data_IF_387490164993
#
_entry.id   IF_387490164993
#
_cell.length_a   1.000
_cell.length_b   1.000
_cell.length_c   1.000
_cell.angle_alpha   90.00
_cell.angle_beta   90.00
_cell.angle_gamma   90.00
#
_symmetry.space_group_name_H-M   'P 1'
#
loop_
_entity.id
_entity.type
_entity.pdbx_description
1 polymer ?
#
# COMPACT_ATOMS: atom_id res chain seq x y z
N UNK A 1 -40.77 31.69 61.10
CA UNK A 1 -40.47 30.86 59.98
C UNK A 1 -39.13 30.32 59.68
N UNK A 2 -39.01 29.49 59.65
CA UNK A 2 -37.93 28.91 59.09
C UNK A 2 -37.42 29.14 57.69
N UNK A 3 -36.18 29.84 57.63
CA UNK A 3 -36.01 30.22 56.20
C UNK A 3 -34.80 28.73 55.74
N UNK A 4 -35.00 28.41 54.52
CA UNK A 4 -33.85 27.43 53.79
C UNK A 4 -32.84 28.60 53.54
N UNK A 5 -31.51 28.52 53.96
CA UNK A 5 -30.45 28.92 53.79
C UNK A 5 -29.70 27.99 52.67
N UNK A 6 -29.40 28.80 51.52
CA UNK A 6 -28.81 27.84 49.98
C UNK A 6 -27.11 28.94 50.60
N UNK A 7 -26.38 27.32 50.86
CA UNK A 7 -25.25 28.23 50.78
C UNK A 7 -24.04 27.82 49.20
N UNK A 8 -24.07 28.75 48.16
CA UNK A 8 -23.53 28.34 46.71
C UNK A 8 -21.95 29.12 47.34
N UNK A 9 -21.33 27.52 46.92
CA UNK A 9 -19.90 27.41 47.16
C UNK A 9 -19.23 27.76 45.85
N UNK A 10 -18.54 28.60 45.48
CA UNK A 10 -18.13 29.11 43.98
C UNK A 10 -16.97 28.89 44.29
N UNK A 11 -16.47 28.16 43.69
CA UNK A 11 -15.08 27.43 43.29
C UNK A 11 -14.29 27.98 41.81
N UNK A 12 -13.13 28.68 41.75
CA UNK A 12 -12.38 29.37 40.84
C UNK A 12 -12.04 28.19 40.19
N UNK A 13 -12.28 27.35 39.40
CA UNK A 13 -11.96 26.72 38.84
C UNK A 13 -10.66 27.19 37.64
N UNK A 14 -9.14 27.13 37.81
CA UNK A 14 -8.18 27.52 37.19
C UNK A 14 -8.46 26.79 35.59
N UNK A 15 -9.16 27.52 34.41
CA UNK A 15 -9.10 27.21 33.34
C UNK A 15 -7.76 27.08 33.12
N UNK A 16 -7.11 25.82 32.73
CA UNK A 16 -6.12 25.52 32.02
C UNK A 16 -5.61 26.50 30.51
N UNK A 17 -5.16 27.58 30.84
CA UNK A 17 -4.34 28.37 30.01
C UNK A 17 -3.57 27.96 28.94
N UNK A 18 -4.21 26.92 28.01
CA UNK A 18 -3.81 26.53 26.90
C UNK A 18 -4.50 26.97 25.57
N UNK A 19 -5.05 28.00 25.58
CA UNK A 19 -5.61 27.97 23.87
C UNK A 19 -3.79 28.30 23.33
N UNK A 20 -4.20 26.85 22.69
CA UNK A 20 -3.35 26.69 21.40
C UNK A 20 -4.09 27.70 20.32
N UNK A 21 -3.36 28.40 19.62
CA UNK A 21 -3.57 28.98 18.74
C UNK A 21 -4.09 28.35 17.78
N UNK A 22 -5.32 28.37 17.77
CA UNK A 22 -6.26 27.00 16.75
C UNK A 22 -5.45 27.87 15.21
N UNK A 23 -4.12 27.42 15.34
CA UNK A 23 -3.71 27.57 13.57
C UNK A 23 -5.00 26.92 12.90
N UNK A 24 -5.54 28.19 12.02
CA UNK A 24 -6.44 27.90 10.54
C UNK A 24 -5.97 26.87 9.91
N UNK A 25 -6.49 25.37 10.04
CA UNK A 25 -6.20 24.54 8.92
C UNK A 25 -7.05 24.21 8.31
N UNK A 26 -7.06 23.65 6.61
CA UNK A 26 -7.77 23.06 6.18
C UNK A 26 -7.92 21.84 6.03
N UNK A 27 -8.66 20.95 5.59
CA UNK A 27 -8.83 19.79 4.70
C UNK A 27 -8.33 19.99 3.34
N UNK A 28 -7.72 19.07 3.32
CA UNK A 28 -7.50 19.56 1.37
C UNK A 28 -7.33 18.43 0.70
N UNK A 29 -7.51 18.01 -0.77
CA UNK A 29 -7.54 16.69 -1.45
C UNK A 29 -5.92 16.61 -1.04
N UNK A 30 -5.33 15.09 -1.03
CA UNK A 30 -4.39 14.68 -1.32
C UNK A 30 -3.86 14.13 -2.84
N UNK A 31 -4.52 13.62 -3.41
CA UNK A 31 -5.17 13.23 -5.01
C UNK A 31 -5.96 13.84 -5.49
N UNK A 32 -5.61 13.58 -6.82
CA UNK A 32 -6.79 14.06 -7.62
C UNK A 32 -7.71 13.15 -7.70
N UNK A 33 -9.03 13.43 -7.42
CA UNK A 33 -9.77 12.53 -7.13
C UNK A 33 -11.90 12.84 -7.36
N UNK A 34 -12.48 12.44 -7.41
CA UNK A 34 -13.63 12.60 -7.65
C UNK A 34 -14.06 12.12 -5.61
N UNK A 35 -14.93 13.16 -5.64
CA UNK A 35 -15.94 13.01 -3.90
C UNK A 35 -16.50 12.44 -4.16
N UNK A 36 -17.13 10.86 -3.36
CA UNK A 36 -17.91 10.32 -2.99
C UNK A 36 -18.68 10.55 -1.71
N UNK A 37 -17.78 10.70 -0.40
CA UNK A 37 -18.50 11.45 0.52
C UNK A 37 -17.86 12.50 1.43
N UNK A 38 -18.90 13.73 1.88
CA UNK A 38 -17.29 14.10 3.07
C UNK A 38 -18.04 14.61 4.08
N UNK A 39 -17.85 14.56 5.12
CA UNK A 39 -18.21 14.82 6.51
C UNK A 39 -17.89 15.66 7.15
N UNK A 40 -17.72 16.66 7.60
CA UNK A 40 -16.85 17.72 8.59
C UNK A 40 -17.48 17.64 10.04
N UNK A 41 -16.62 17.76 10.65
CA UNK A 41 -16.65 17.19 12.27
C UNK A 41 -16.48 19.50 12.78
N UNK A 42 -15.95 19.72 12.01
CA UNK A 42 -15.40 21.59 12.12
C UNK A 42 -14.80 21.74 11.01
N UNK A 43 -15.19 22.77 10.79
CA UNK A 43 -15.26 24.05 9.76
C UNK A 43 -16.30 23.71 8.73
N UNK A 44 -15.93 24.87 7.49
CA UNK A 44 -16.83 24.40 5.93
C UNK A 44 -16.88 23.67 5.22
N UNK A 45 -17.55 22.68 4.68
CA UNK A 45 -17.33 22.25 3.87
C UNK A 45 -17.77 23.08 2.61
N UNK A 46 -16.55 23.19 1.79
CA UNK A 46 -16.19 23.80 0.48
C UNK A 46 -16.33 23.26 -0.55
N UNK A 47 -16.37 21.61 -0.99
CA UNK A 47 -16.72 21.03 -2.11
C UNK A 47 -17.50 19.59 -1.36
N UNK A 48 -18.89 19.37 -2.32
CA UNK A 48 -19.40 18.38 -1.99
C UNK A 48 -19.41 17.31 -2.90
N UNK A 49 -20.28 16.02 -2.42
CA UNK A 49 -20.22 15.35 -3.20
C UNK A 49 -20.39 15.07 -4.88
N UNK A 50 -19.89 14.45 -5.49
CA UNK A 50 -19.35 14.64 -6.83
C UNK A 50 -18.60 15.29 -7.43
N UNK A 51 -18.06 16.12 -6.74
CA UNK A 51 -16.98 17.60 -7.08
C UNK A 51 -15.60 17.07 -7.17
N UNK A 52 -15.25 16.99 -8.65
CA UNK A 52 -13.80 16.75 -9.29
C UNK A 52 -13.13 17.87 -8.74
N UNK A 53 -12.03 17.04 -7.39
CA UNK A 53 -10.85 18.31 -7.29
C UNK A 53 -9.84 17.61 -7.38
N UNK A 54 -8.60 18.58 -7.56
CA UNK A 54 -7.08 18.36 -7.84
C UNK A 54 -6.38 18.31 -6.34
N UNK A 55 -5.56 17.42 -6.45
CA UNK A 55 -4.68 17.57 -5.40
C UNK A 55 -4.02 19.01 -4.96
N UNK A 56 -4.22 19.41 -3.34
CA UNK A 56 -4.70 20.53 -2.91
C UNK A 56 -5.52 21.51 -3.04
N UNK A 57 -6.49 21.29 -3.42
CA UNK A 57 -8.11 21.73 -3.18
C UNK A 57 -8.15 21.45 -1.73
N UNK A 58 -8.92 22.98 -1.47
CA UNK A 58 -9.61 22.75 -0.04
C UNK A 58 -10.92 21.94 -0.25
N UNK A 59 -11.43 20.95 0.69
CA UNK A 59 -12.49 20.40 0.37
C UNK A 59 -12.86 21.19 1.91
N UNK A 60 -12.52 20.98 3.06
CA UNK A 60 -12.78 21.54 4.18
C UNK A 60 -12.72 22.72 5.07
N UNK A 61 -12.82 24.33 4.73
CA UNK A 61 -12.00 25.27 4.88
C UNK A 61 -12.09 25.17 6.48
N UNK A 62 -11.40 25.81 7.36
CA UNK A 62 -11.22 26.32 8.66
C UNK A 62 -11.85 27.68 8.77
N UNK A 63 -11.61 28.67 7.47
CA UNK A 63 -12.53 29.85 7.30
C UNK A 63 -14.27 29.36 7.59
N UNK A 64 -14.92 30.25 8.42
CA UNK A 64 -16.28 29.96 8.30
C UNK A 64 -16.73 31.27 8.21
N UNK A 65 -17.71 31.46 6.92
CA UNK A 65 -18.26 32.59 6.34
C UNK A 65 -19.78 32.02 6.17
N UNK A 66 -20.45 33.29 6.12
CA UNK A 66 -22.08 33.39 5.73
C UNK A 66 -22.01 34.60 5.64
N UNK A 67 -22.69 34.10 4.58
CA UNK A 67 -23.19 35.88 3.24
C UNK A 67 -21.95 36.04 2.68
N UNK A 68 -20.80 35.34 2.55
CA UNK A 68 -19.87 35.89 2.15
C UNK A 68 -18.62 36.83 2.58
N UNK A 69 -19.18 37.27 4.23
CA UNK A 69 -18.66 37.39 5.38
C UNK A 69 -18.03 36.60 6.11
N UNK A 70 -17.04 36.58 6.87
CA UNK A 70 -16.08 35.72 7.30
C UNK A 70 -16.74 36.38 8.83
N UNK A 71 -16.89 34.73 9.10
CA UNK A 71 -17.67 34.89 10.85
C UNK A 71 -16.70 34.19 12.14
N UNK A 72 -15.75 33.65 11.40
CA UNK A 72 -14.35 33.01 12.35
C UNK A 72 -13.51 32.04 12.09
N UNK A 73 -12.64 31.62 12.55
CA UNK A 73 -11.98 30.71 12.16
C UNK A 73 -11.80 29.17 12.90
N UNK A 74 -11.61 28.15 12.49
CA UNK A 74 -11.15 27.07 13.57
C UNK A 74 -10.40 26.10 12.37
N UNK A 75 -9.71 25.05 13.20
CA UNK A 75 -9.12 24.12 12.75
C UNK A 75 -9.99 22.97 12.26
N UNK A 76 -9.87 22.90 10.59
CA UNK A 76 -11.07 21.86 10.19
C UNK A 76 -10.46 20.37 10.44
N UNK A 77 -11.73 19.60 10.54
CA UNK A 77 -11.44 18.47 10.89
C UNK A 77 -12.63 17.88 10.28
N UNK A 78 -12.81 16.65 9.26
CA UNK A 78 -13.70 15.72 8.69
C UNK A 78 -12.55 14.39 8.27
N UNK A 79 -13.66 13.59 7.67
CA UNK A 79 -13.37 12.73 6.34
C UNK A 79 -13.83 12.94 5.30
N UNK A 80 -13.33 12.62 4.53
CA UNK A 80 -13.50 12.93 2.68
C UNK A 80 -13.01 11.61 2.04
N UNK A 81 -14.16 10.83 1.24
CA UNK A 81 -13.87 9.86 0.93
C UNK A 81 -14.11 9.77 -1.13
N UNK A 82 -12.71 9.78 -1.74
CA UNK A 82 -12.74 9.75 -3.42
C UNK A 82 -12.52 9.18 -3.74
N UNK A 83 -13.10 8.30 -5.11
CA UNK A 83 -12.53 7.33 -5.92
C UNK A 83 -11.51 8.75 -6.89
N UNK A 84 -9.98 7.54 -6.88
CA UNK A 84 -9.09 8.28 -7.90
C UNK A 84 -8.87 7.20 -8.78
N UNK A 85 -8.48 7.42 -9.94
CA UNK A 85 -7.54 6.62 -10.40
C UNK A 85 -6.43 6.27 -11.18
N UNK A 86 -5.95 5.36 -11.16
CA UNK A 86 -4.66 4.44 -11.62
C UNK A 86 -4.78 3.74 -12.92
N UNK A 87 -3.89 4.12 -13.56
CA UNK A 87 -3.73 3.73 -15.00
C UNK A 87 -1.97 3.17 -14.84
N UNK A 88 -1.92 1.92 -15.52
CA UNK A 88 -0.55 1.00 -16.04
C UNK A 88 -0.82 0.81 -17.44
N UNK A 89 0.09 0.78 -17.96
CA UNK A 89 0.13 -0.29 -19.01
C UNK A 89 1.25 -1.20 -18.59
N UNK A 90 0.83 -2.64 -19.30
CA UNK A 90 1.47 -3.75 -18.94
C UNK A 90 1.91 -4.84 -20.34
N UNK A 91 3.06 -4.86 -20.44
CA UNK A 91 3.70 -5.69 -21.75
C UNK A 91 3.67 -7.06 -21.83
N UNK A 92 3.37 -8.04 -21.82
CA UNK A 92 2.82 -9.62 -21.48
C UNK A 92 3.33 -10.43 -22.85
N UNK A 93 4.08 -11.28 -22.76
CA UNK A 93 4.24 -11.49 -24.05
C UNK A 93 3.89 -13.00 -24.13
N UNK A 94 3.61 -13.65 -25.68
CA UNK A 94 2.79 -15.03 -25.21
C UNK A 94 3.66 -16.27 -24.70
N UNK A 95 4.96 -15.80 -24.87
CA UNK A 95 5.70 -16.99 -24.51
C UNK A 95 5.90 -16.92 -22.75
N UNK A 96 5.46 -18.25 -22.27
CA UNK A 96 5.41 -17.81 -21.01
C UNK A 96 6.51 -18.99 -20.22
N UNK A 97 7.05 -18.14 -19.38
CA UNK A 97 8.15 -19.08 -18.66
C UNK A 97 8.16 -18.98 -16.94
N UNK A 98 7.54 -19.98 -16.53
CA UNK A 98 7.84 -19.65 -15.02
C UNK A 98 8.46 -20.55 -14.36
N UNK A 99 8.97 -20.65 -12.99
CA UNK A 99 10.06 -21.26 -12.04
C UNK A 99 8.66 -21.45 -11.02
N UNK A 100 7.66 -22.76 -11.31
CA UNK A 100 6.67 -22.73 -9.67
C UNK A 100 7.71 -24.17 -9.01
N UNK A 101 7.50 -23.27 -7.45
CA UNK A 101 7.74 -24.05 -6.44
C UNK A 101 6.29 -25.66 -6.36
N UNK A 102 6.93 -26.45 -6.37
CA UNK A 102 6.25 -27.99 -6.40
C UNK A 102 5.85 -28.05 -5.14
N UNK A 103 6.41 -27.54 -4.19
CA UNK A 103 6.45 -27.84 -2.22
C UNK A 103 7.19 -28.69 -2.39
N UNK A 104 8.23 -29.41 -2.71
CA UNK A 104 9.33 -30.21 -2.12
C UNK A 104 10.47 -29.63 -1.62
N UNK A 105 10.80 -29.83 -0.64
CA UNK A 105 12.06 -29.74 -0.30
C UNK A 105 13.21 -30.14 0.37
N UNK A 106 14.50 -30.33 0.20
CA UNK A 106 15.30 -31.07 1.45
C UNK A 106 16.63 -30.53 1.40
N UNK A 107 17.53 -31.17 2.83
CA UNK A 107 18.44 -29.87 2.98
C UNK A 107 19.56 -31.00 2.79
N UNK A 108 20.97 -30.32 2.42
CA UNK A 108 21.46 -31.53 1.86
C UNK A 108 23.07 -30.93 2.13
N UNK A 109 24.36 -31.64 2.42
CA UNK A 109 25.46 -31.23 2.40
C UNK A 109 26.21 -31.58 1.34
N UNK A 110 26.82 -30.02 1.04
CA UNK A 110 27.65 -30.03 -0.21
C UNK A 110 29.00 -29.28 -0.30
N UNK A 111 29.84 -30.67 -0.49
CA UNK A 111 31.32 -29.96 -0.48
C UNK A 111 31.99 -29.01 -1.70
N UNK A 112 32.30 -28.00 -1.86
CA UNK A 112 32.55 -26.88 -2.67
C UNK A 112 34.08 -26.98 -2.54
N UNK A 113 34.69 -26.83 -3.99
CA UNK A 113 35.86 -26.99 -4.39
C UNK A 113 36.08 -25.62 -5.56
N UNK A 114 36.29 -24.61 -5.52
CA UNK A 114 36.64 -23.44 -6.20
C UNK A 114 35.08 -23.00 -6.71
N UNK A 115 35.07 -23.52 -8.15
CA UNK A 115 33.82 -23.19 -8.71
C UNK A 115 32.58 -24.78 -9.03
N UNK A 116 33.51 -25.77 -8.04
CA UNK A 116 32.51 -27.08 -8.66
C UNK A 116 32.02 -27.88 -7.13
N UNK A 117 30.90 -28.31 -7.02
CA UNK A 117 30.14 -28.49 -6.34
C UNK A 117 29.84 -30.05 -5.66
N UNK A 118 30.62 -30.55 -5.06
CA UNK A 118 29.81 -32.35 -5.30
C UNK A 118 28.77 -32.53 -3.91
N UNK A 119 27.81 -33.06 -4.80
CA UNK A 119 26.75 -33.33 -3.69
C UNK A 119 26.39 -34.57 -3.01
N UNK A 120 26.71 -34.82 -1.51
CA UNK A 120 26.81 -36.28 -0.88
C UNK A 120 25.63 -37.02 -1.09
N UNK A 121 24.77 -36.20 -1.46
CA UNK A 121 23.11 -36.71 -1.24
C UNK A 121 22.55 -36.51 -2.89
N UNK A 122 21.58 -36.96 -3.49
CA UNK A 122 20.59 -36.73 -4.53
C UNK A 122 20.39 -35.46 -4.28
N UNK A 123 20.63 -34.34 -5.46
CA UNK A 123 19.96 -33.27 -5.44
C UNK A 123 18.32 -33.10 -6.52
N UNK A 124 17.86 -32.08 -6.30
CA UNK A 124 16.83 -32.21 -7.01
C UNK A 124 17.61 -31.11 -8.91
N UNK A 125 17.01 -31.80 -9.62
CA UNK A 125 17.19 -31.71 -11.38
C UNK A 125 17.40 -30.08 -11.49
N UNK A 126 15.97 -29.20 -10.80
CA UNK A 126 15.47 -28.20 -11.31
C UNK A 126 15.37 -27.63 -9.92
N UNK A 127 15.97 -26.36 -9.48
CA UNK A 127 15.97 -26.22 -7.73
C UNK A 127 16.13 -24.89 -7.42
N UNK A 128 15.45 -24.05 -6.34
CA UNK A 128 15.62 -22.94 -6.12
C UNK A 128 16.96 -23.42 -4.87
N UNK A 129 18.25 -22.66 -4.52
CA UNK A 129 18.83 -23.25 -3.23
C UNK A 129 19.23 -22.05 -2.27
N UNK A 130 19.10 -22.06 -1.35
CA UNK A 130 19.36 -21.52 -0.06
C UNK A 130 20.45 -21.92 0.55
N UNK A 131 21.97 -21.42 0.03
CA UNK A 131 23.18 -22.21 1.22
C UNK A 131 23.88 -21.36 2.36
N UNK A 132 23.76 -22.16 3.45
CA UNK A 132 24.32 -21.23 4.19
C UNK A 132 25.88 -22.64 4.51
N UNK A 133 27.43 -21.52 4.50
CA UNK A 133 28.38 -21.91 4.75
C UNK A 133 28.62 -22.54 6.17
N UNK A 134 28.77 -23.83 6.41
CA UNK A 134 29.15 -24.42 7.74
C UNK A 134 30.76 -24.08 8.48
N UNK A 135 31.81 -24.69 6.68
CA UNK A 135 33.11 -24.58 7.16
C UNK A 135 33.52 -24.14 6.16
N UNK A 136 34.23 -23.12 6.19
CA UNK A 136 35.47 -22.47 4.82
C UNK A 136 37.02 -22.68 5.35
N UNK A 137 37.48 -23.19 4.45
CA UNK A 137 39.08 -23.37 5.22
C UNK A 137 39.99 -21.79 4.01
N UNK A 138 40.53 -21.26 4.63
CA UNK A 138 41.29 -20.24 4.36
C UNK A 138 42.74 -20.51 3.86
N UNK A 139 43.19 -21.48 3.42
CA UNK A 139 44.50 -21.86 3.01
C UNK A 139 44.30 -22.88 1.82
N UNK A 140 42.91 -23.22 1.67
CA UNK A 140 42.54 -24.28 0.62
C UNK A 140 41.29 -23.84 0.34
N UNK A 141 41.07 -23.48 -1.15
CA UNK A 141 39.42 -23.17 -2.03
C UNK A 141 38.18 -23.96 -1.15
N UNK A 142 38.08 -24.78 -0.60
CA UNK A 142 37.38 -25.65 0.20
C UNK A 142 36.62 -25.00 1.13
N UNK A 143 34.97 -25.30 0.63
CA UNK A 143 33.77 -25.08 1.97
C UNK A 143 32.94 -26.50 1.50
N UNK A 144 32.49 -26.24 3.34
CA UNK A 144 31.41 -27.24 3.28
C UNK A 144 30.31 -26.38 3.40
N UNK A 145 29.42 -26.78 2.74
CA UNK A 145 28.00 -25.96 2.61
C UNK A 145 26.74 -26.53 2.99
N UNK A 146 25.81 -25.92 3.41
CA UNK A 146 24.66 -26.43 3.95
C UNK A 146 23.77 -25.61 3.10
N UNK A 147 23.17 -26.45 2.19
CA UNK A 147 21.73 -26.53 1.09
C UNK A 147 20.77 -26.46 1.14
N UNK A 148 20.02 -25.40 1.96
CA UNK A 148 18.46 -26.19 1.49
C UNK A 148 17.70 -25.49 -0.09
N UNK A 149 17.61 -26.62 -0.46
CA UNK A 149 16.87 -26.80 -1.93
C UNK A 149 15.34 -27.03 -1.80
N UNK A 150 14.64 -26.38 -2.35
CA UNK A 150 13.02 -26.34 -3.00
C UNK A 150 12.80 -26.60 -4.29
N UNK A 151 12.20 -27.41 -4.93
CA UNK A 151 11.95 -28.06 -6.48
C UNK A 151 11.43 -27.04 -7.04
N UNK A 152 12.03 -27.14 -8.33
CA UNK A 152 10.89 -26.32 -9.41
C UNK A 152 10.57 -26.74 -10.18
N UNK A 153 9.44 -26.50 -10.44
CA UNK A 153 9.16 -26.78 -12.37
C UNK A 153 9.02 -25.91 -13.09
N UNK A 154 9.74 -25.84 -14.26
CA UNK A 154 9.68 -24.70 -15.39
C UNK A 154 8.30 -25.28 -16.13
N UNK A 155 7.70 -24.22 -16.00
CA UNK A 155 6.48 -24.04 -16.95
C UNK A 155 6.93 -23.34 -18.18
N UNK A 156 6.79 -24.20 -19.14
CA UNK A 156 7.19 -23.04 -20.88
C UNK A 156 6.06 -23.85 -21.43
N UNK A 157 5.24 -22.60 -22.09
CA UNK A 157 4.06 -22.62 -22.66
C UNK A 157 3.74 -21.41 -23.73
N UNK A 158 3.02 -21.37 -24.86
CA UNK A 158 3.09 -20.50 -25.44
C UNK A 158 1.14 -20.25 -25.37
N UNK A 159 1.11 -19.18 -24.63
CA UNK A 159 -0.57 -18.86 -24.39
C UNK A 159 -1.03 -17.77 -25.70
N UNK A 160 -2.30 -18.38 -25.23
CA UNK A 160 -3.73 -18.03 -26.19
C UNK A 160 -3.26 -16.65 -25.88
N UNK A 161 -3.68 -15.92 -27.10
CA UNK A 161 -4.65 -14.15 -26.39
C UNK A 161 -5.06 -14.05 -25.89
N UNK A 162 -6.09 -14.66 -25.22
CA UNK A 162 -7.03 -14.12 -24.10
C UNK A 162 -6.34 -14.95 -22.65
N UNK A 163 -5.56 -15.85 -22.69
CA UNK A 163 -4.72 -16.42 -21.66
C UNK A 163 -3.20 -14.99 -21.29
N UNK A 164 -3.35 -14.81 -22.36
CA UNK A 164 -2.07 -13.60 -22.34
C UNK A 164 -2.54 -12.22 -21.72
N UNK A 165 -3.70 -11.74 -22.44
CA UNK A 165 -4.60 -10.64 -21.87
C UNK A 165 -5.33 -10.97 -19.94
N UNK A 166 -5.13 -12.34 -20.32
CA UNK A 166 -5.74 -12.25 -18.40
C UNK A 166 -4.64 -12.21 -17.48
N UNK A 167 -3.52 -12.96 -17.71
CA UNK A 167 -1.96 -12.61 -17.06
C UNK A 167 -1.85 -11.19 -17.22
N UNK A 168 -2.25 -10.40 -18.39
CA UNK A 168 -1.45 -9.06 -18.30
C UNK A 168 -2.23 -7.95 -17.05
N UNK A 169 -3.76 -8.48 -17.14
CA UNK A 169 -4.78 -8.14 -16.44
C UNK A 169 -4.19 -8.33 -14.81
N UNK A 170 -3.64 -9.62 -14.66
CA UNK A 170 -3.30 -10.06 -13.25
C UNK A 170 -2.30 -9.07 -12.69
N UNK A 171 -1.15 -9.32 -14.03
CA UNK A 171 -0.12 -8.12 -13.49
C UNK A 171 -0.29 -6.56 -13.17
N UNK A 172 -1.12 -6.47 -14.47
CA UNK A 172 -1.55 -5.00 -13.99
C UNK A 172 -2.51 -4.83 -12.71
N UNK A 173 -3.19 -5.21 -12.19
CA UNK A 173 -3.43 -5.40 -10.88
C UNK A 173 -2.87 -5.14 -9.58
N UNK A 174 -1.42 -6.24 -9.99
CA UNK A 174 -0.64 -6.18 -9.37
C UNK A 174 0.25 -5.05 -9.07
N UNK A 175 1.03 -4.30 -10.03
CA UNK A 175 1.59 -2.90 -10.25
C UNK A 175 0.09 -2.69 -9.07
N UNK A 176 -0.97 -2.19 -9.82
CA UNK A 176 -2.00 -1.11 -9.08
C UNK A 176 -1.70 -1.21 -7.37
N UNK A 177 -1.91 -2.65 -7.24
CA UNK A 177 -2.02 -2.47 -5.69
C UNK A 177 -0.64 -2.44 -4.60
N UNK A 178 0.46 -2.68 -5.89
CA UNK A 178 2.08 -1.93 -4.81
C UNK A 178 1.76 -0.05 -5.11
N UNK A 179 0.90 0.13 -5.85
CA UNK A 179 0.89 1.85 -5.86
C UNK A 179 -0.25 2.51 -4.66
N UNK A 180 -0.67 1.38 -4.24
CA UNK A 180 -1.91 2.21 -3.14
C UNK A 180 -1.38 2.06 -1.97
N UNK A 181 -1.83 3.65 -1.32
CA UNK A 181 -2.21 3.72 0.01
C UNK A 181 -2.90 2.93 0.99
N UNK A 182 -2.41 2.62 2.06
CA UNK A 182 -2.85 1.87 3.22
C UNK A 182 -4.43 1.93 3.34
N UNK A 183 -4.55 3.06 2.79
CA UNK A 183 -6.74 3.15 3.21
C UNK A 183 -7.05 3.52 1.77
N UNK A 184 -6.43 3.09 0.70
CA UNK A 184 -7.12 2.53 -0.52
C UNK A 184 -7.33 1.39 -0.84
N UNK A 185 -7.97 0.81 -1.71
CA UNK A 185 -8.81 -0.13 -2.38
C UNK A 185 -9.15 -0.15 -3.75
N UNK A 186 -8.97 -1.19 -4.87
CA UNK A 186 -9.64 -1.27 -6.07
C UNK A 186 -10.71 -1.31 -6.04
N UNK A 187 -11.83 -0.55 -6.28
CA UNK A 187 -13.48 -0.80 -6.74
C UNK A 187 -13.64 -1.67 -7.54
N UNK A 188 -12.87 -0.97 -9.21
CA UNK A 188 -13.36 -1.20 -10.32
C UNK A 188 -11.91 -1.41 -11.36
N UNK A 189 -11.96 -2.17 -11.70
CA UNK A 189 -10.69 -2.24 -13.21
C UNK A 189 -11.77 -2.16 -14.46
N UNK A 190 -11.07 -1.87 -15.74
CA UNK A 190 -11.36 -1.68 -17.00
C UNK A 190 -10.26 -1.79 -17.94
N UNK A 191 -10.54 -2.40 -18.85
CA UNK A 191 -9.24 -2.45 -19.64
C UNK A 191 -9.69 -1.57 -20.69
N UNK A 192 -8.58 -0.43 -20.99
CA UNK A 192 -8.80 0.84 -21.65
C UNK A 192 -8.51 0.68 -23.24
N UNK A 193 -7.28 -0.05 -23.57
CA UNK A 193 -6.63 -0.84 -24.64
C UNK A 193 -6.19 -2.17 -25.08
N UNK A 194 -6.53 -3.08 -25.71
CA UNK A 194 -5.39 -3.76 -26.40
C UNK A 194 -4.87 -4.03 -27.87
N UNK A 195 -3.28 -4.09 -27.86
CA UNK A 195 -2.54 -3.98 -28.66
C UNK A 195 -1.65 -4.86 -29.11
N UNK A 196 -1.96 -6.20 -29.86
CA UNK A 196 -1.41 -7.62 -30.33
C UNK A 196 -0.51 -6.65 -31.19
N UNK A 197 0.83 -7.48 -31.28
CA UNK A 197 2.05 -7.51 -31.63
C UNK A 197 2.89 -8.47 -31.85
#
# INVERSE_FOLDING_TARGET
AQGVKYVVKVELRELADKKEELKNRNVVAKKDALIKLVTAKKGQIVKNKNTYVKKGDVIISGDISLNEEKKGTTSADGKVYGEVWYTVTVDYPFNYYEEVLTGKNKNIISFKFLNKSINFFSSFKDKKVLDKTIVENKLLPIKLVYEHQEEVRVVDQILTEEQAINKAIEKGIEQINMELEADEHIIKNKVLKVDIK
#
